data_IF_565071827403
#
_entry.id   IF_565071827403
#
_cell.length_a   1.000
_cell.length_b   1.000
_cell.length_c   1.000
_cell.angle_alpha   90.00
_cell.angle_beta   90.00
_cell.angle_gamma   90.00
#
_symmetry.space_group_name_H-M   'P 1'
#
loop_
_entity.id
_entity.type
_entity.pdbx_description
1 polymer ?
#
# COMPACT_ATOMS: atom_id res chain seq x y z
N UNK A 1 -1.29 16.48 6.27
CA UNK A 1 -0.44 15.88 6.66
C UNK A 1 0.64 16.40 6.33
N UNK A 2 1.70 16.58 6.92
CA UNK A 2 3.80 17.05 6.06
C UNK A 2 3.85 16.19 6.59
N UNK A 3 4.60 15.43 5.39
CA UNK A 3 5.54 14.17 6.10
C UNK A 3 6.74 14.36 6.65
N UNK A 4 6.91 13.20 7.27
CA UNK A 4 8.09 13.40 8.42
C UNK A 4 9.34 13.19 7.50
N UNK A 5 10.59 13.53 8.31
CA UNK A 5 12.21 13.17 7.62
C UNK A 5 12.25 11.75 7.31
N UNK A 6 12.88 11.51 6.43
CA UNK A 6 13.12 9.98 6.42
C UNK A 6 11.94 8.80 6.15
N UNK A 7 10.66 9.68 6.24
CA UNK A 7 9.31 9.17 5.10
C UNK A 7 9.12 8.72 3.93
N UNK A 8 8.61 7.42 2.70
CA UNK A 8 8.87 7.13 1.86
C UNK A 8 7.98 8.68 1.22
N UNK A 9 7.24 9.27 1.36
CA UNK A 9 6.76 10.95 1.10
C UNK A 9 6.19 10.53 -0.22
N UNK A 10 5.36 9.12 -0.04
CA UNK A 10 4.40 8.67 -1.02
C UNK A 10 3.38 9.92 -1.24
N UNK A 11 2.69 10.73 -0.56
CA UNK A 11 1.45 11.13 -0.76
C UNK A 11 0.31 10.85 -0.75
N UNK A 12 -0.85 11.19 -1.65
CA UNK A 12 -2.28 10.89 -2.08
C UNK A 12 -2.20 9.57 -3.23
N UNK A 13 -1.04 10.36 -4.01
CA UNK A 13 -0.72 9.09 -5.49
C UNK A 13 0.59 8.29 -5.43
N UNK A 14 1.45 8.49 -4.16
CA UNK A 14 2.66 7.51 -4.73
C UNK A 14 2.29 6.17 -4.38
N UNK A 15 1.00 6.16 -3.75
CA UNK A 15 1.05 4.46 -2.94
C UNK A 15 0.30 3.76 -3.96
N UNK A 16 0.90 3.56 -5.10
CA UNK A 16 0.32 2.26 -6.37
C UNK A 16 0.10 0.97 -6.01
N UNK A 17 -1.11 0.37 -6.34
CA UNK A 17 -0.67 -1.21 -5.94
C UNK A 17 0.60 -1.90 -5.95
N UNK A 18 1.44 -2.14 -7.09
CA UNK A 18 2.26 -2.33 -7.28
C UNK A 18 3.07 -1.78 -6.56
N UNK A 19 3.47 -0.75 -5.80
CA UNK A 19 4.21 0.06 -5.05
C UNK A 19 3.76 -0.57 -3.42
N UNK A 20 2.63 -0.60 -3.29
CA UNK A 20 1.96 -1.34 -2.09
C UNK A 20 1.95 -2.84 -1.65
N UNK A 21 2.39 -3.63 -2.80
CA UNK A 21 2.71 -5.06 -2.47
C UNK A 21 4.35 -5.12 -2.86
N UNK A 22 5.05 -4.27 -3.56
CA UNK A 22 6.39 -4.70 -3.08
C UNK A 22 7.01 -4.12 -1.52
N UNK A 23 6.55 -3.02 -0.49
CA UNK A 23 6.59 -3.01 0.22
C UNK A 23 5.91 -4.05 1.43
N UNK A 24 4.90 -4.75 0.87
CA UNK A 24 4.37 -5.93 1.78
C UNK A 24 5.62 -6.96 2.04
N UNK A 25 6.04 -7.08 0.42
CA UNK A 25 6.94 -8.27 0.51
C UNK A 25 8.37 -7.72 1.21
N UNK A 26 9.05 -6.61 0.95
CA UNK A 26 10.02 -6.25 1.53
C UNK A 26 9.91 -6.48 3.40
N UNK A 27 8.57 -6.11 3.26
CA UNK A 27 8.22 -6.26 5.33
C UNK A 27 7.93 -7.96 5.40
N UNK A 28 8.20 -8.65 4.33
CA UNK A 28 8.50 -9.99 5.18
C UNK A 28 6.73 -10.84 5.07
N UNK A 29 6.04 -10.12 4.27
CA UNK A 29 4.31 -10.91 3.99
C UNK A 29 4.73 -11.83 2.55
N UNK A 30 4.22 -12.72 2.65
CA UNK A 30 3.78 -13.60 1.18
C UNK A 30 2.58 -14.06 0.64
N UNK A 31 1.47 -13.34 1.23
CA UNK A 31 0.39 -12.61 0.80
C UNK A 31 -0.07 -11.43 0.23
N UNK A 32 -0.34 -11.10 -1.08
CA UNK A 32 -1.30 -10.01 -1.31
C UNK A 32 -2.45 -9.77 -2.67
N UNK A 33 -3.42 -9.22 -1.46
CA UNK A 33 -4.46 -9.18 -2.57
C UNK A 33 -5.40 -8.02 -2.17
N UNK A 34 -6.05 -7.58 -3.28
CA UNK A 34 -6.89 -6.46 -2.99
C UNK A 34 -8.30 -7.20 -3.33
N UNK A 35 -9.15 -6.17 -2.11
CA UNK A 35 -10.37 -6.59 -1.71
C UNK A 35 -11.41 -6.32 -2.78
N UNK A 36 -12.65 -6.78 -3.16
CA UNK A 36 -13.57 -6.12 -4.45
C UNK A 36 -14.29 -5.29 -3.19
N UNK A 37 -13.85 -4.35 -2.69
CA UNK A 37 -14.69 -3.00 -1.68
C UNK A 37 -14.99 -1.96 -3.56
N UNK A 38 -15.63 -1.77 -3.62
CA UNK A 38 -16.07 -0.75 -4.21
C UNK A 38 -16.26 0.35 -3.88
N UNK A 39 -14.80 1.34 -4.29
CA UNK A 39 -14.79 2.57 -3.75
C UNK A 39 -14.08 3.88 -4.19
N UNK A 40 -14.69 5.09 -4.97
CA UNK A 40 -14.31 6.01 -5.96
C UNK A 40 -13.05 6.09 -6.00
N UNK A 41 -11.91 5.94 -4.51
CA UNK A 41 -11.06 6.82 -4.87
C UNK A 41 -9.78 5.59 -3.57
N UNK A 42 -10.49 4.41 -2.87
CA UNK A 42 -9.48 4.30 -2.09
C UNK A 42 -9.38 2.58 -2.61
N UNK A 43 -8.02 1.62 -2.81
CA UNK A 43 -7.89 0.59 -2.82
C UNK A 43 -7.87 -0.05 -1.87
N UNK A 44 -8.16 -1.08 -1.53
CA UNK A 44 -8.35 -2.21 -0.07
C UNK A 44 -7.60 -3.55 -0.21
N UNK A 45 -6.45 -3.75 0.39
CA UNK A 45 -5.62 -4.78 0.54
C UNK A 45 -5.30 -5.46 1.83
N UNK A 46 -5.46 -6.90 1.94
CA UNK A 46 -5.51 -7.89 2.30
C UNK A 46 -3.92 -8.49 2.08
N UNK A 47 -2.75 -8.54 3.47
CA UNK A 47 -1.68 -9.04 3.66
C UNK A 47 -1.25 -9.77 4.55
N UNK A 48 -0.71 -11.16 4.51
CA UNK A 48 -0.44 -12.40 5.10
C UNK A 48 0.71 -12.74 4.88
N UNK A 49 1.01 -13.32 6.16
CA UNK A 49 2.28 -13.79 6.49
C UNK A 49 2.74 -15.02 5.24
#
# INVERSE_FOLDING_TARGET
ALSEQGGAGLGTLGLSASRAEAMARQAGFTRFRKLPVDHAVNAFYEIRP
#
